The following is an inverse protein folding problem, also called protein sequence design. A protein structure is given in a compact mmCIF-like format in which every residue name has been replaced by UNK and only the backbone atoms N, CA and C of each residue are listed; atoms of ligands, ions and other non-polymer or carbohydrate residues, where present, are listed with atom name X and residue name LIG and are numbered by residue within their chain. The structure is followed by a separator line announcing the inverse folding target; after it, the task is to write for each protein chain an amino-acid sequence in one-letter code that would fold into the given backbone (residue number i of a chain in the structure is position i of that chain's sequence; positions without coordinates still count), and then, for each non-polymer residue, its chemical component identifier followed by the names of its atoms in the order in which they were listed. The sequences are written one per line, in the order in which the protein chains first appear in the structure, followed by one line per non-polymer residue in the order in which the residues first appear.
data_IF_971934395811
#
_entry.id   IF_971934395811
#
_cell.length_a   1.000
_cell.length_b   1.000
_cell.length_c   1.000
_cell.angle_alpha   90.00
_cell.angle_beta   90.00
_cell.angle_gamma   90.00
#
_symmetry.space_group_name_H-M   'P 1'
#
loop_
_entity.id
_entity.type
_entity.pdbx_description
1 polymer ?
#
# COMPACT_ATOMS: atom_id res chain seq x y z
N UNK A 1 3.16 2.85 -29.33
CA UNK A 1 3.74 2.99 -28.22
C UNK A 1 2.82 2.52 -26.59
N UNK A 2 2.07 1.32 -26.60
CA UNK A 2 1.29 1.31 -25.75
C UNK A 2 1.82 1.48 -24.17
N UNK A 3 0.94 2.35 -23.50
CA UNK A 3 1.39 2.51 -22.07
C UNK A 3 1.33 1.27 -21.17
N UNK A 4 1.87 0.57 -20.97
CA UNK A 4 1.99 -0.33 -20.36
C UNK A 4 2.13 -0.35 -18.96
N UNK A 5 2.12 1.24 -18.22
CA UNK A 5 2.26 1.54 -17.06
C UNK A 5 0.94 1.13 -16.41
N UNK A 6 -0.43 1.42 -16.98
CA UNK A 6 -1.47 1.52 -16.37
C UNK A 6 -2.03 -0.23 -15.97
N UNK A 7 -1.42 -1.10 -15.93
CA UNK A 7 -2.11 -2.27 -15.93
C UNK A 7 -1.36 -3.21 -14.66
N UNK A 8 -0.17 -2.29 -13.86
CA UNK A 8 0.87 -2.60 -12.82
C UNK A 8 -0.06 -2.73 -11.53
N UNK A 9 -0.95 -3.39 -11.28
CA UNK A 9 -1.68 -3.75 -10.08
C UNK A 9 -0.67 -5.06 -9.52
N UNK A 10 0.05 -4.92 -8.47
CA UNK A 10 0.26 -6.37 -7.78
C UNK A 10 -0.50 -6.18 -6.72
N UNK A 11 -0.82 -7.32 -6.06
CA UNK A 11 -1.69 -7.75 -4.74
C UNK A 11 -1.50 -6.98 -3.99
N UNK A 12 -2.46 -6.04 -3.34
CA UNK A 12 -2.55 -5.49 -1.74
C UNK A 12 -3.81 -5.86 -1.33
N UNK A 13 -3.45 -4.77 0.07
CA UNK A 13 -4.92 -4.66 0.58
C UNK A 13 -5.69 -3.45 0.19
N UNK A 14 -5.93 -2.86 -1.17
CA UNK A 14 -6.91 -2.14 -1.56
C UNK A 14 -7.62 -2.92 -2.10
N UNK A 15 -6.97 -4.31 -3.10
CA UNK A 15 -7.52 -4.63 -4.32
C UNK A 15 -7.79 -6.19 -3.88
N UNK A 16 -7.61 -6.21 -2.52
CA UNK A 16 -7.68 -7.70 -2.46
C UNK A 16 -9.55 -8.36 -2.74
N UNK A 17 -10.07 -7.55 -2.15
CA UNK A 17 -11.72 -8.05 -2.47
C UNK A 17 -12.04 -7.91 -3.89
N UNK A 18 -11.40 -7.24 -4.43
CA UNK A 18 -11.65 -6.70 -6.04
C UNK A 18 -12.27 -8.17 -7.02
N UNK A 19 -12.88 -8.07 -7.49
CA UNK A 19 -12.95 -9.49 -9.13
C UNK A 19 -11.59 -9.15 -9.56
N UNK A 20 -11.86 -7.85 -10.12
CA UNK A 20 -10.27 -7.49 -11.29
C UNK A 20 -8.80 -7.14 -10.23
N UNK A 21 -8.34 -8.06 -9.52
CA UNK A 21 -7.18 -7.47 -8.96
C UNK A 21 -6.14 -6.84 -9.52
N UNK A 22 -5.98 -7.52 -11.05
CA UNK A 22 -4.86 -7.01 -12.07
C UNK A 22 -4.89 -5.41 -12.88
N UNK A 23 -6.37 -5.21 -12.55
CA UNK A 23 -7.01 -4.51 -13.42
C UNK A 23 -6.72 -4.16 -14.93
N UNK A 24 -6.32 -5.37 -15.44
CA UNK A 24 -6.09 -5.41 -17.05
C UNK A 24 -7.10 -6.47 -17.44
N UNK A 25 -7.42 -6.02 -19.02
CA UNK A 25 -8.38 -6.81 -19.60
C UNK A 25 -7.74 -8.02 -20.39
N UNK A 26 -6.29 -8.38 -20.29
CA UNK A 26 -5.24 -8.88 -20.37
C UNK A 26 -5.47 -10.15 -19.71
N UNK A 27 -5.44 -10.21 -18.81
CA UNK A 27 -4.84 -10.46 -17.40
C UNK A 27 -6.30 -10.84 -16.25
N UNK A 28 -7.26 -12.35 -17.03
CA UNK A 28 -8.37 -12.14 -15.90
C UNK A 28 -8.06 -13.74 -15.56
N UNK A 29 -7.83 -13.50 -13.73
CA UNK A 29 -7.83 -14.49 -13.07
C UNK A 29 -9.04 -15.56 -13.36
N UNK A 30 -8.25 -16.64 -13.89
CA UNK A 30 -9.55 -17.53 -14.21
C UNK A 30 -9.75 -18.63 -12.61
N UNK A 31 -10.69 -19.33 -12.49
CA UNK A 31 -11.00 -20.68 -11.69
C UNK A 31 -11.95 -19.40 -10.54
N UNK A 32 -12.39 -20.49 -9.53
CA UNK A 32 -13.18 -19.85 -8.02
C UNK A 32 -11.83 -19.64 -6.86
N UNK A 33 -11.74 -18.21 -6.42
CA UNK A 33 -10.83 -18.39 -5.43
C UNK A 33 -12.10 -17.54 -4.12
N UNK A 34 -11.21 -17.59 -2.83
CA UNK A 34 -11.85 -16.97 -1.74
C UNK A 34 -10.65 -16.22 -1.12
N UNK A 35 -11.38 -15.20 -0.82
CA UNK A 35 -10.39 -13.81 -0.26
C UNK A 35 -11.02 -13.77 1.49
N UNK A 36 -9.77 -14.28 2.08
CA UNK A 36 -9.91 -14.00 3.39
C UNK A 36 -9.22 -12.61 3.86
N UNK A 37 -10.04 -12.29 4.58
CA UNK A 37 -9.10 -11.34 5.79
C UNK A 37 -9.29 -11.12 7.01
N UNK A 38 -8.33 -10.51 7.72
CA UNK A 38 -8.38 -9.86 8.86
C UNK A 38 -8.05 -8.32 9.58
N UNK A 39 -9.30 -7.95 9.90
CA UNK A 39 -8.81 -6.49 10.88
C UNK A 39 -8.79 -5.96 12.28
N UNK A 40 -7.78 -6.09 12.76
CA UNK A 40 -8.02 -5.78 13.68
C UNK A 40 -7.60 -4.42 14.36
N UNK A 41 -8.78 -3.89 15.16
CA UNK A 41 -8.94 -2.25 15.59
C UNK A 41 -8.48 -2.21 16.82
N UNK A 42 -7.53 -0.97 17.65
CA UNK A 42 -7.71 -0.64 18.93
C UNK A 42 -7.78 0.70 18.38
N UNK A 43 -8.45 1.31 19.80
CA UNK A 43 -8.68 2.67 19.78
C UNK A 43 -8.53 3.23 20.90
N UNK A 44 -7.93 4.08 21.63
CA UNK A 44 -7.73 4.48 22.59
C UNK A 44 -9.23 5.15 23.28
N UNK A 45 -9.02 4.87 24.65
CA UNK A 45 -10.47 5.39 25.16
C UNK A 45 -10.11 6.80 25.49
N UNK A 46 -10.94 7.82 24.94
CA UNK A 46 -11.39 9.09 25.34
C UNK A 46 -11.16 9.55 26.82
N UNK A 47 -10.54 10.11 27.38
CA UNK A 47 -9.86 10.84 28.27
C UNK A 47 -10.25 11.87 28.76
N UNK A 48 -10.16 12.82 27.88
CA UNK A 48 -10.42 14.32 27.55
C UNK A 48 -10.61 14.96 26.00
N UNK A 49 -10.79 16.30 25.88
CA UNK A 49 -10.92 16.48 24.23
C UNK A 49 -10.15 16.48 23.07
N UNK A 50 -9.40 15.91 23.41
CA UNK A 50 -8.09 15.18 21.78
C UNK A 50 -8.94 14.00 21.42
N UNK A 51 -8.61 14.19 20.03
CA UNK A 51 -8.51 12.95 19.33
C UNK A 51 -8.31 11.76 19.77
N UNK A 52 -8.41 10.60 20.03
CA UNK A 52 -8.12 9.19 20.39
C UNK A 52 -7.19 8.74 19.36
N UNK A 53 -5.69 7.87 20.14
CA UNK A 53 -4.95 7.28 18.87
C UNK A 53 -5.83 6.18 18.39
N UNK A 54 -5.44 5.65 16.93
CA UNK A 54 -6.37 4.61 16.34
C UNK A 54 -5.20 4.17 16.26
N UNK A 55 -5.00 2.71 16.09
CA UNK A 55 -4.41 1.78 14.98
C UNK A 55 -5.32 0.78 14.34
N UNK A 56 -5.11 0.48 13.15
CA UNK A 56 -5.60 -0.80 12.44
C UNK A 56 -4.56 -1.45 11.86
N UNK A 57 -4.83 -3.08 11.55
CA UNK A 57 -3.80 -3.98 11.27
C UNK A 57 -4.42 -4.79 10.52
N UNK A 58 -4.77 -4.97 9.24
CA UNK A 58 -5.46 -5.69 8.11
C UNK A 58 -4.14 -6.54 7.79
N UNK A 59 -4.13 -8.04 7.58
CA UNK A 59 -3.78 -9.02 6.57
C UNK A 59 -5.04 -9.66 5.73
N UNK A 60 -4.33 -10.13 4.80
CA UNK A 60 -5.44 -10.71 4.37
C UNK A 60 -5.00 -11.50 3.02
N UNK A 61 -5.31 -12.66 1.96
CA UNK A 61 -4.55 -13.63 1.42
C UNK A 61 -5.48 -14.06 0.24
N UNK A 62 -5.66 -14.53 -1.16
CA UNK A 62 -6.00 -15.13 -1.74
C UNK A 62 -6.46 -16.85 -1.78
N UNK A 63 -6.77 -17.61 -2.18
CA UNK A 63 -7.02 -18.70 -1.63
C UNK A 63 -7.82 -19.47 -3.24
N UNK A 64 -6.51 -20.03 -3.87
CA UNK A 64 -7.70 -20.42 -5.64
C UNK A 64 -7.57 -22.09 -5.22
N UNK A 65 -8.35 -22.99 -6.09
CA UNK A 65 -8.38 -24.11 -6.25
C UNK A 65 -7.49 -24.50 -7.02
N UNK A 66 -7.00 -23.92 -8.17
CA UNK A 66 -5.54 -24.10 -9.12
C UNK A 66 -5.18 -23.62 -9.28
N UNK A 67 -3.68 -23.66 -9.40
CA UNK A 67 -2.89 -22.69 -9.91
C UNK A 67 -3.56 -22.22 -11.09
N UNK A 68 -2.71 -20.55 -11.25
CA UNK A 68 -3.48 -19.93 -12.50
C UNK A 68 -1.77 -19.69 -13.35
N UNK A 69 -1.31 -20.37 -14.36
CA UNK A 69 0.01 -20.74 -15.03
C UNK A 69 0.06 -19.06 -16.24
N UNK A 70 -1.07 -19.12 -16.32
CA UNK A 70 -0.77 -17.68 -17.29
C UNK A 70 -1.35 -16.26 -16.49
N UNK A 71 -1.01 -16.06 -15.18
CA UNK A 71 -0.94 -15.38 -14.28
C UNK A 71 0.82 -15.45 -14.16
N UNK A 72 1.29 -13.34 -14.37
CA UNK A 72 2.35 -13.34 -14.30
C UNK A 72 3.33 -14.10 -13.12
N UNK A 73 4.84 -14.53 -12.99
CA UNK A 73 5.84 -14.97 -12.01
C UNK A 73 5.41 -13.17 -11.14
N UNK A 74 5.29 -13.42 -9.95
CA UNK A 74 5.59 -12.16 -8.73
C UNK A 74 4.20 -11.51 -9.07
N UNK A 75 3.03 -11.55 -9.85
CA UNK A 75 2.12 -11.14 -9.42
C UNK A 75 1.16 -11.23 -8.66
N UNK A 76 1.78 -12.08 -7.40
CA UNK A 76 1.74 -12.99 -6.32
C UNK A 76 -0.04 -13.31 -6.75
N UNK A 77 -0.51 -13.91 -7.68
CA UNK A 77 -1.59 -14.33 -8.15
C UNK A 77 -1.16 -15.89 -8.61
N UNK A 78 -0.14 -16.37 -8.86
CA UNK A 78 0.09 -17.45 -10.03
C UNK A 78 -0.67 -18.35 -9.17
N UNK A 79 -0.02 -18.60 -8.03
CA UNK A 79 0.20 -19.89 -7.22
C UNK A 79 -1.41 -19.90 -6.61
N UNK A 80 -1.88 -21.71 -5.83
CA UNK A 80 -2.75 -21.55 -5.01
C UNK A 80 -3.53 -20.50 -4.05
N UNK A 81 -2.19 -20.48 -3.26
CA UNK A 81 -2.27 -19.67 -1.65
C UNK A 81 -1.38 -18.02 -2.66
N UNK A 82 -2.11 -17.06 -2.87
CA UNK A 82 -0.73 -15.72 -3.07
C UNK A 82 -0.39 -15.75 -2.17
N UNK A 83 0.32 -14.40 -2.12
CA UNK A 83 1.22 -13.60 -1.16
C UNK A 83 0.25 -12.91 -0.15
N UNK A 84 1.15 -13.00 1.05
CA UNK A 84 0.41 -12.12 2.20
C UNK A 84 0.36 -10.69 2.23
N UNK A 85 -0.86 -10.35 2.26
CA UNK A 85 -0.89 -8.65 1.90
C UNK A 85 -1.57 -8.29 3.41
N UNK A 86 -0.58 -6.94 3.80
CA UNK A 86 -0.84 -6.54 4.86
C UNK A 86 -0.79 -4.80 5.11
N UNK A 87 -1.63 -4.29 5.89
CA UNK A 87 -1.64 -2.37 6.22
C UNK A 87 -1.66 -2.73 7.26
N UNK A 88 -0.97 -1.94 7.99
CA UNK A 88 -0.90 -0.81 9.58
C UNK A 88 -1.17 0.19 9.09
N UNK A 89 -2.30 0.88 10.00
CA UNK A 89 -2.39 2.56 9.90
C UNK A 89 -2.18 2.78 11.77
N UNK A 90 -1.70 4.08 11.58
CA UNK A 90 -1.62 4.29 13.02
C UNK A 90 -1.72 5.65 13.13
N UNK A 91 -3.13 6.39 13.99
CA UNK A 91 -3.50 7.46 13.66
C UNK A 91 -3.16 8.45 15.56
N UNK A 92 -1.97 8.97 15.42
CA UNK A 92 -1.82 9.99 16.75
C UNK A 92 -2.91 10.52 17.22
N UNK A 93 -3.07 11.04 18.43
CA UNK A 93 -3.89 12.17 18.90
C UNK A 93 -3.31 13.20 18.75
N UNK A 94 -1.96 13.40 18.44
CA UNK A 94 -1.27 15.03 18.38
C UNK A 94 -1.16 15.01 16.85
N UNK A 95 0.11 14.99 16.12
CA UNK A 95 0.59 15.23 15.32
C UNK A 95 1.30 14.40 13.79
N UNK A 96 0.61 12.92 13.93
CA UNK A 96 1.52 12.34 12.77
C UNK A 96 0.39 11.42 12.55
N UNK A 97 0.34 10.48 11.26
CA UNK A 97 0.07 9.73 11.05
C UNK A 97 0.50 8.94 10.44
N UNK A 98 0.46 7.56 10.53
CA UNK A 98 1.85 6.81 10.08
C UNK A 98 1.12 5.18 8.99
N UNK A 99 1.19 5.26 7.83
CA UNK A 99 0.67 4.32 6.89
C UNK A 99 1.81 3.16 6.26
N UNK A 100 1.88 1.75 6.74
CA UNK A 100 2.50 0.99 6.62
C UNK A 100 1.88 -0.26 5.02
N UNK A 101 2.43 -0.65 4.41
CA UNK A 101 1.58 -1.88 3.31
C UNK A 101 2.64 -2.81 3.04
N UNK A 102 2.54 -3.26 3.09
CA UNK A 102 3.41 -4.47 2.87
C UNK A 102 2.88 -6.14 1.80
N UNK A 103 3.15 -6.90 0.71
CA UNK A 103 3.06 -7.85 0.16
C UNK A 103 4.45 -8.60 0.47
N UNK A 104 4.36 -9.38 1.13
CA UNK A 104 4.99 -10.70 1.54
C UNK A 104 4.84 -12.04 0.88
N UNK A 105 6.18 -12.73 0.12
CA UNK A 105 5.95 -13.69 0.00
C UNK A 105 4.97 -14.94 0.20
N UNK A 106 4.42 -16.07 -0.13
CA UNK A 106 3.73 -16.76 0.89
C UNK A 106 4.46 -17.62 1.43
N UNK A 107 5.96 -18.12 1.48
CA UNK A 107 7.26 -18.12 2.10
C UNK A 107 7.74 -17.21 3.42
N UNK A 108 7.19 -15.93 3.49
CA UNK A 108 8.04 -14.76 4.24
C UNK A 108 8.91 -14.70 4.30
N UNK A 109 9.88 -14.95 2.95
CA UNK A 109 11.24 -14.52 3.05
C UNK A 109 11.52 -13.22 1.85
N UNK A 110 10.94 -13.21 1.31
CA UNK A 110 10.59 -11.76 0.41
C UNK A 110 9.40 -10.61 0.50
N UNK A 111 9.78 -9.40 0.45
CA UNK A 111 8.66 -8.37 0.36
C UNK A 111 8.81 -8.08 -1.21
N UNK A 112 7.53 -8.59 -1.63
CA UNK A 112 7.97 -7.69 -2.86
C UNK A 112 7.22 -6.53 -3.08
N UNK A 113 6.03 -5.78 -2.13
CA UNK A 113 5.79 -4.50 -2.08
C UNK A 113 5.90 -3.96 -0.57
N UNK A 114 6.28 -2.71 -0.92
CA UNK A 114 6.17 -1.90 0.43
C UNK A 114 6.60 -0.78 0.56
N UNK A 115 5.19 0.21 1.30
CA UNK A 115 4.67 1.41 0.79
C UNK A 115 4.68 1.97 2.54
N UNK A 116 5.72 3.01 2.80
CA UNK A 116 5.26 3.48 4.01
C UNK A 116 5.15 5.25 3.80
N UNK A 117 4.27 5.53 4.21
CA UNK A 117 3.61 6.95 4.17
C UNK A 117 3.51 7.50 5.97
N UNK A 118 4.41 8.23 5.78
CA UNK A 118 4.33 8.97 7.22
C UNK A 118 3.70 10.51 7.03
N UNK A 119 3.15 11.02 7.54
CA UNK A 119 1.78 12.52 7.57
C UNK A 119 2.45 13.37 9.00
N UNK A 120 2.99 14.38 8.93
CA UNK A 120 2.97 14.92 10.35
C UNK A 120 2.62 16.25 10.08
N UNK A 121 1.34 16.51 11.28
CA UNK A 121 0.77 18.00 10.88
C UNK A 121 1.52 18.94 11.92
N UNK A 122 1.62 20.53 11.04
CA UNK A 122 2.56 21.58 12.01
C UNK A 122 1.18 22.28 12.07
N UNK A 123 1.03 23.21 13.08
CA UNK A 123 0.30 24.14 13.30
C UNK A 123 0.05 25.14 12.01
N UNK A 124 0.66 25.66 10.96
CA UNK A 124 0.81 26.30 10.31
C UNK A 124 1.20 25.37 8.73
N UNK A 125 0.43 23.92 8.33
CA UNK A 125 0.88 23.31 7.33
C UNK A 125 1.26 21.59 7.68
N UNK A 126 1.86 21.30 6.75
CA UNK A 126 2.36 19.50 6.52
C UNK A 126 3.15 19.13 6.29
N UNK A 127 4.04 17.58 6.98
CA UNK A 127 5.15 17.00 5.99
C UNK A 127 4.57 15.79 5.64
N UNK A 128 4.50 15.30 4.38
CA UNK A 128 4.60 14.05 4.13
C UNK A 128 5.65 13.35 3.44
N UNK A 129 6.11 12.51 4.05
CA UNK A 129 7.24 11.80 3.51
C UNK A 129 6.46 10.44 3.18
N UNK A 130 6.50 9.68 1.98
CA UNK A 130 6.79 8.17 1.10
C UNK A 130 7.76 7.87 1.17
N UNK A 131 7.96 6.20 1.30
CA UNK A 131 9.11 5.61 0.70
C UNK A 131 7.93 4.37 0.02
N UNK A 132 8.28 3.92 -0.96
CA UNK A 132 7.28 3.18 -2.06
C UNK A 132 8.90 2.26 -2.35
N UNK A 133 8.95 0.96 -2.45
CA UNK A 133 9.60 -0.09 -3.18
C UNK A 133 8.68 -1.45 -3.81
N UNK A 134 8.53 -1.78 -4.52
CA UNK A 134 8.05 -2.92 -5.27
C UNK A 134 9.44 -3.22 -6.46
N UNK A 135 8.95 -4.71 -6.25
CA UNK A 135 9.64 -6.22 -7.29
C UNK A 135 8.53 -6.79 -7.77
N UNK A 136 7.96 -6.53 -8.71
CA UNK A 136 6.96 -7.07 -9.31
C UNK A 136 7.52 -7.71 -11.06
N UNK A 137 6.47 -8.42 -11.55
CA UNK A 137 6.86 -8.82 -12.42
C UNK A 137 7.00 -8.16 -13.77
N UNK A 138 6.94 -6.56 -13.96
CA UNK A 138 6.84 -5.94 -14.74
C UNK A 138 8.46 -4.82 -14.22
N UNK A 139 9.33 -5.44 -13.19
CA UNK A 139 10.29 -4.39 -13.07
C UNK A 139 10.72 -4.39 -11.36
N UNK A 140 11.37 -3.76 -11.29
CA UNK A 140 11.73 -2.96 -9.56
C UNK A 140 11.83 -1.55 -9.86
N UNK A 141 11.16 -1.34 -8.88
CA UNK A 141 10.92 0.67 -8.44
C UNK A 141 11.03 0.76 -7.04
N UNK A 142 12.19 1.61 -6.43
CA UNK A 142 12.37 2.29 -5.42
C UNK A 142 12.34 3.91 -5.81
N UNK A 143 11.44 4.45 -4.91
CA UNK A 143 11.43 6.06 -4.30
C UNK A 143 11.21 6.51 -3.05
N UNK A 144 11.86 7.26 -2.95
CA UNK A 144 11.14 8.21 -1.55
C UNK A 144 10.65 9.86 -2.10
N UNK A 145 10.06 10.23 -1.65
CA UNK A 145 9.25 11.28 -2.12
C UNK A 145 8.95 12.44 -0.42
N UNK A 146 9.43 13.53 -0.63
CA UNK A 146 9.13 14.43 0.38
C UNK A 146 8.39 15.64 0.40
N UNK A 147 7.24 15.80 0.92
CA UNK A 147 6.27 17.37 0.40
C UNK A 147 6.27 17.67 1.53
N UNK A 148 6.84 19.11 1.74
CA UNK A 148 6.61 20.02 2.85
C UNK A 148 5.34 21.08 2.08
N UNK A 149 4.03 21.16 2.88
CA UNK A 149 3.04 22.07 2.43
C UNK A 149 3.03 23.23 3.74
N UNK A 150 2.68 24.61 3.43
CA UNK A 150 3.01 25.68 4.19
C UNK A 150 1.32 26.13 4.30
N UNK A 151 0.93 26.59 5.02
CA UNK A 151 -0.72 27.26 4.90
C UNK A 151 -0.32 28.58 5.27
N UNK A 152 -0.13 29.71 4.01
CA UNK A 152 0.41 31.14 4.40
C UNK A 152 -0.77 32.00 5.00
N UNK A 153 -2.11 31.48 4.12
CA UNK A 153 -3.36 32.04 4.49
C UNK A 153 -4.06 31.42 4.43
N UNK A 154 -5.83 31.17 4.95
CA UNK A 154 -7.07 30.32 4.60
C UNK A 154 -7.07 30.02 3.22
N UNK A 155 -6.77 30.74 2.36
CA UNK A 155 -7.10 31.00 0.88
C UNK A 155 -5.23 30.72 0.48
N UNK A 156 -4.17 30.32 0.68
CA UNK A 156 -3.07 30.46 -0.09
C UNK A 156 -2.35 29.46 0.99
N UNK A 157 -1.82 28.52 -0.07
CA UNK A 157 -0.21 27.40 0.35
C UNK A 157 0.47 27.15 -0.44
N UNK A 158 1.48 26.87 -0.01
CA UNK A 158 2.65 26.73 -0.62
C UNK A 158 3.19 25.50 -0.39
N UNK A 159 3.49 24.85 -1.39
CA UNK A 159 3.96 22.96 -1.24
C UNK A 159 5.54 22.94 -2.30
N UNK A 160 6.23 22.25 -1.50
CA UNK A 160 7.47 22.37 -1.92
C UNK A 160 7.28 20.54 -1.77
N UNK A 161 8.17 20.52 -3.25
CA UNK A 161 8.12 18.67 -3.35
C UNK A 161 9.82 18.13 -4.15
N UNK A 162 10.05 16.82 -3.24
CA UNK A 162 10.98 16.83 -3.89
C UNK A 162 10.70 15.54 -3.94
N UNK A 163 11.52 14.72 -4.60
CA UNK A 163 11.60 12.79 -5.28
C UNK A 163 13.00 12.28 -5.67
N UNK A 164 12.92 11.23 -5.07
CA UNK A 164 14.39 10.58 -5.08
C UNK A 164 14.42 9.13 -5.92
N UNK A 165 14.45 8.77 -7.42
CA UNK A 165 14.32 6.99 -7.33
C UNK A 165 15.81 6.76 -6.64
N UNK A 166 15.57 5.69 -5.97
CA UNK A 166 16.86 5.27 -5.34
C UNK A 166 17.25 3.79 -5.77
N UNK A 167 16.47 2.89 -6.85
CA UNK A 167 17.18 2.31 -7.92
C UNK A 167 18.07 2.68 -7.77
N UNK A 168 19.89 2.55 -7.62
CA UNK A 168 20.87 2.26 -8.34
C UNK A 168 21.08 1.22 -9.55
N UNK A 169 21.59 1.53 -10.93
CA UNK A 169 21.83 0.54 -11.83
C UNK A 169 22.99 -0.31 -10.80
#
# INVERSE_FOLDING_TARGET
MTNAKSNDTTLNTDNLFSINRMNSDELIEKDLSFNIGLDWMWKEKITNKNKPAEAVISIGQVIKFNEDPDMPTKSSLQNKNSDLVTKANYLSPGNFDVTLKNTLDNGFKHIYYNDLNVKTFLKQGEINFNFYEKNSHIGSERYAKANLTSYLTDNTKLTISTDRNLKTD
#
